data_IF_217622461896
#
_entry.id   IF_217622461896
#
_cell.length_a   1.000
_cell.length_b   1.000
_cell.length_c   1.000
_cell.angle_alpha   90.00
_cell.angle_beta   90.00
_cell.angle_gamma   90.00
#
_symmetry.space_group_name_H-M   'P 1'
#
loop_
_entity.id
_entity.type
_entity.pdbx_description
1 polymer ?
#
# COMPACT_ATOMS: atom_id res chain seq x y z
N UNK A 1 21.97 28.24 -18.07
CA UNK A 1 22.19 27.49 -16.86
C UNK A 1 21.56 26.58 -16.19
N UNK A 2 21.49 25.44 -16.61
CA UNK A 2 21.11 24.19 -15.98
C UNK A 2 21.24 24.53 -14.08
N UNK A 3 20.85 25.04 -13.68
CA UNK A 3 20.21 24.49 -12.66
C UNK A 3 20.25 23.07 -11.92
N UNK A 4 21.42 22.01 -11.70
CA UNK A 4 21.30 20.70 -11.28
C UNK A 4 20.35 20.66 -10.16
N UNK A 5 19.18 20.21 -10.49
CA UNK A 5 17.62 19.91 -10.06
C UNK A 5 18.37 18.82 -8.82
N UNK A 6 18.60 19.47 -7.68
CA UNK A 6 18.94 19.00 -6.91
C UNK A 6 18.43 18.57 -5.54
N UNK A 7 17.45 17.33 -5.37
CA UNK A 7 16.47 16.58 -4.91
C UNK A 7 16.57 16.17 -3.41
N UNK A 8 16.09 16.74 -2.43
CA UNK A 8 16.71 16.83 -0.89
C UNK A 8 16.24 15.42 -0.34
N UNK A 9 17.58 14.53 -0.28
CA UNK A 9 16.86 13.53 1.02
C UNK A 9 16.19 13.98 2.09
N UNK A 10 15.88 13.10 3.34
CA UNK A 10 16.10 13.53 4.72
C UNK A 10 17.47 13.25 5.40
N UNK A 11 17.78 13.96 5.75
CA UNK A 11 18.93 13.71 6.88
C UNK A 11 18.80 14.95 7.97
N UNK A 12 19.87 14.05 9.05
CA UNK A 12 19.41 14.83 10.48
C UNK A 12 18.43 14.62 11.33
N UNK A 13 18.05 15.33 12.00
CA UNK A 13 16.43 15.11 13.17
C UNK A 13 15.83 15.19 12.63
N UNK A 14 15.41 15.94 11.73
CA UNK A 14 14.02 15.40 10.70
C UNK A 14 13.77 14.26 10.24
N UNK A 15 14.63 13.38 10.22
CA UNK A 15 14.49 11.69 9.99
C UNK A 15 13.68 11.24 10.92
N UNK A 16 12.64 10.66 10.25
CA UNK A 16 12.38 9.83 11.66
C UNK A 16 13.09 8.64 12.23
N UNK A 17 13.11 8.43 13.88
CA UNK A 17 14.00 7.37 14.15
C UNK A 17 13.41 5.66 14.03
N UNK A 18 12.29 5.63 13.38
CA UNK A 18 12.35 4.16 12.97
C UNK A 18 11.01 4.22 11.53
N UNK A 19 11.27 3.23 10.72
CA UNK A 19 10.74 2.90 9.77
C UNK A 19 9.61 1.72 9.95
N UNK A 20 8.62 1.22 9.22
CA UNK A 20 7.83 0.18 8.91
C UNK A 20 7.71 -0.07 7.09
N UNK A 21 7.67 -1.39 7.37
CA UNK A 21 7.52 -2.31 5.56
C UNK A 21 6.91 -3.16 6.23
N UNK A 22 5.17 -3.78 5.54
CA UNK A 22 4.81 -4.87 5.38
C UNK A 22 5.64 -5.72 3.94
N UNK A 23 6.40 -6.93 4.05
CA UNK A 23 6.30 -7.73 2.86
C UNK A 23 5.60 -9.16 2.98
N UNK A 24 6.11 -10.09 1.88
CA UNK A 24 5.20 -10.99 2.14
C UNK A 24 6.29 -12.47 1.72
N UNK A 25 5.84 -13.52 1.44
CA UNK A 25 6.80 -14.77 0.55
C UNK A 25 7.56 -14.30 -0.60
N UNK A 26 7.12 -13.65 -1.27
CA UNK A 26 7.54 -13.31 -2.38
C UNK A 26 8.99 -11.82 -2.66
N UNK A 27 8.85 -11.51 -1.48
CA UNK A 27 9.95 -10.58 -1.23
C UNK A 27 10.80 -11.26 -0.25
N UNK A 28 12.21 -10.51 -0.64
CA UNK A 28 13.20 -11.08 0.26
C UNK A 28 13.23 -10.76 1.79
N UNK A 29 13.73 -11.46 2.89
CA UNK A 29 13.56 -10.52 4.26
C UNK A 29 15.04 -10.30 4.76
N UNK A 30 15.83 -11.16 4.28
CA UNK A 30 17.52 -10.30 4.82
C UNK A 30 18.28 -9.46 3.72
N UNK A 31 17.33 -8.44 4.64
CA UNK A 31 18.19 -7.17 3.36
C UNK A 31 16.61 -7.42 1.87
N UNK A 32 16.08 -6.17 1.93
CA UNK A 32 15.11 -5.81 0.98
C UNK A 32 16.02 -4.90 -0.18
N UNK A 33 16.07 -5.44 -1.75
CA UNK A 33 16.10 -4.61 -3.00
C UNK A 33 14.66 -4.03 -3.14
N UNK A 34 14.88 -3.15 -3.61
CA UNK A 34 13.76 -2.65 -4.95
C UNK A 34 13.46 -3.10 -6.16
N UNK A 35 12.64 -3.52 -6.62
CA UNK A 35 12.41 -4.73 -7.72
C UNK A 35 13.69 -3.76 -9.04
N UNK A 36 13.93 -2.79 -9.43
CA UNK A 36 14.49 -1.89 -10.15
C UNK A 36 15.97 -1.21 -9.99
N UNK A 37 16.86 -2.51 -8.89
CA UNK A 37 18.10 -2.51 -8.24
C UNK A 37 19.02 -1.92 -9.07
N UNK A 38 19.08 -2.71 -10.27
CA UNK A 38 19.70 -2.49 -11.62
C UNK A 38 20.52 -1.15 -12.08
N UNK A 39 18.83 -0.03 -11.62
CA UNK A 39 18.61 1.18 -12.26
C UNK A 39 20.00 2.24 -11.58
N UNK A 40 20.59 1.82 -11.80
CA UNK A 40 22.16 2.60 -11.01
C UNK A 40 22.31 4.27 -10.96
N UNK A 41 21.41 4.80 -11.91
CA UNK A 41 21.39 6.24 -12.11
C UNK A 41 20.32 6.88 -12.08
N UNK A 42 19.33 6.84 -11.08
CA UNK A 42 18.24 8.15 -11.65
C UNK A 42 18.97 9.42 -11.70
N UNK A 43 19.35 9.51 -12.85
CA UNK A 43 19.58 11.07 -13.07
C UNK A 43 17.93 11.82 -13.09
N UNK A 44 18.28 13.39 -11.96
CA UNK A 44 17.07 13.98 -12.15
C UNK A 44 16.18 13.60 -12.96
N UNK A 45 16.41 13.93 -14.28
CA UNK A 45 15.19 13.94 -15.52
C UNK A 45 14.73 12.26 -15.08
N UNK A 46 15.49 11.04 -15.46
CA UNK A 46 14.77 9.41 -14.11
C UNK A 46 14.16 9.26 -13.28
N UNK A 47 14.66 10.27 -12.41
CA UNK A 47 14.24 10.41 -11.41
C UNK A 47 12.23 10.15 -10.89
N UNK A 48 12.37 11.55 -11.76
CA UNK A 48 10.57 12.25 -11.55
C UNK A 48 9.75 10.98 -12.56
N UNK A 49 9.85 10.37 -13.34
CA UNK A 49 9.50 9.13 -14.31
C UNK A 49 9.70 8.46 -13.36
N UNK A 50 10.67 7.52 -12.58
CA UNK A 50 10.21 6.73 -11.72
C UNK A 50 9.32 6.41 -10.47
N UNK A 51 9.80 7.90 -10.19
CA UNK A 51 8.66 8.61 -8.73
C UNK A 51 7.09 8.56 -9.25
N UNK A 52 6.99 8.48 -10.30
CA UNK A 52 5.55 8.70 -11.25
C UNK A 52 5.32 7.52 -11.48
N UNK A 53 6.15 6.40 -11.82
CA UNK A 53 5.75 5.38 -12.25
C UNK A 53 5.61 4.44 -10.98
N UNK A 54 6.29 4.74 -9.85
CA UNK A 54 6.48 3.77 -8.26
C UNK A 54 4.76 4.13 -7.80
N UNK A 55 4.28 5.67 -8.14
CA UNK A 55 2.76 5.67 -7.42
C UNK A 55 2.00 5.30 -8.22
N UNK A 56 1.92 5.03 -9.51
CA UNK A 56 0.72 4.23 -10.53
C UNK A 56 0.60 3.16 -10.42
N UNK A 57 0.02 2.38 -9.31
CA UNK A 57 -0.66 1.06 -9.57
C UNK A 57 -0.34 -0.11 -10.90
N UNK A 58 -0.68 0.82 -11.84
CA UNK A 58 -0.73 0.38 -13.02
C UNK A 58 0.30 0.01 -13.98
N UNK A 59 1.40 0.31 -13.11
CA UNK A 59 2.54 0.59 -13.72
C UNK A 59 3.35 -0.50 -13.17
N UNK A 60 3.60 -1.91 -14.16
CA UNK A 60 4.38 -2.97 -14.61
C UNK A 60 6.08 -2.75 -13.82
N UNK A 61 6.76 -1.50 -14.56
CA UNK A 61 7.89 -0.88 -14.78
C UNK A 61 8.54 -1.19 -13.47
N UNK A 62 9.84 -1.90 -13.09
CA UNK A 62 10.60 -1.59 -11.80
C UNK A 62 11.34 -0.16 -11.62
N UNK A 63 11.02 0.05 -10.09
CA UNK A 63 11.19 1.30 -9.74
C UNK A 63 12.45 1.12 -8.69
N UNK A 64 13.34 1.72 -8.35
CA UNK A 64 14.77 1.64 -7.39
C UNK A 64 13.99 2.03 -5.95
N UNK A 65 12.94 2.30 -5.34
CA UNK A 65 12.22 2.32 -4.56
C UNK A 65 11.74 1.59 -3.75
N UNK A 66 11.49 1.72 -2.67
CA UNK A 66 11.11 0.82 -1.54
C UNK A 66 10.04 2.03 -0.77
N UNK A 67 8.91 1.60 -0.76
CA UNK A 67 7.85 2.70 0.48
C UNK A 67 7.72 1.77 2.00
N UNK A 68 8.36 3.01 2.42
CA UNK A 68 8.23 2.66 3.77
C UNK A 68 7.10 3.63 4.95
N UNK A 69 7.25 3.59 5.86
CA UNK A 69 5.93 4.68 6.95
C UNK A 69 6.49 4.67 8.35
N UNK A 70 6.46 5.75 8.71
CA UNK A 70 6.91 6.11 10.04
C UNK A 70 5.64 6.16 10.83
N UNK A 71 4.26 5.63 10.36
CA UNK A 71 3.55 4.87 11.04
C UNK A 71 3.15 3.65 11.59
N UNK A 72 3.38 2.71 11.90
CA UNK A 72 3.37 1.41 12.10
C UNK A 72 2.10 0.57 11.83
N UNK A 73 1.14 1.54 11.86
CA UNK A 73 -0.61 1.62 11.40
C UNK A 73 -0.73 1.17 10.17
N UNK A 74 -0.05 1.92 9.33
CA UNK A 74 0.18 1.69 8.14
C UNK A 74 0.75 0.48 7.80
N UNK A 75 1.86 -0.12 8.39
CA UNK A 75 2.74 -1.40 7.83
C UNK A 75 1.82 -2.37 8.53
N UNK A 76 0.80 -2.43 9.37
CA UNK A 76 -0.08 -3.39 9.74
C UNK A 76 -1.25 -3.57 9.01
N UNK A 77 -1.84 -2.27 8.46
CA UNK A 77 -2.90 -2.14 7.35
C UNK A 77 -2.46 -2.83 5.83
N UNK A 78 -0.98 -3.05 6.10
CA UNK A 78 -0.60 -3.06 4.50
C UNK A 78 -0.66 -4.61 4.33
N UNK A 79 -0.47 -5.43 5.69
CA UNK A 79 -0.12 -6.68 6.37
C UNK A 79 -1.77 -7.30 5.93
N UNK A 80 -2.61 -6.49 6.50
CA UNK A 80 -3.75 -7.37 6.69
C UNK A 80 -4.09 -7.38 4.82
N UNK A 81 -3.86 -5.98 4.45
CA UNK A 81 -4.24 -6.27 2.90
C UNK A 81 -3.76 -6.70 2.00
N UNK A 82 -2.19 -7.51 2.43
CA UNK A 82 -2.16 -9.10 1.53
C UNK A 82 -2.56 -10.17 2.09
N UNK A 83 -3.08 -10.57 3.60
CA UNK A 83 -3.69 -11.46 3.87
C UNK A 83 -5.04 -11.41 3.34
N UNK A 84 -5.42 -10.33 3.17
CA UNK A 84 -6.76 -10.57 2.40
C UNK A 84 -6.77 -10.66 0.55
N UNK A 85 -5.56 -10.04 0.61
CA UNK A 85 -5.19 -11.15 -1.05
C UNK A 85 -4.55 -12.70 -1.25
N UNK A 86 -4.95 -13.68 -0.33
CA UNK A 86 -4.08 -14.66 0.09
C UNK A 86 -2.36 -14.79 0.05
N UNK A 87 -2.04 -14.08 -0.05
CA UNK A 87 -0.04 -13.59 0.19
C UNK A 87 -0.27 -14.30 1.78
N UNK A 88 1.22 -15.44 1.56
CA UNK A 88 1.28 -16.18 2.76
C UNK A 88 2.74 -15.59 3.09
N UNK A 89 3.24 -15.99 4.60
CA UNK A 89 4.88 -15.50 5.05
C UNK A 89 4.49 -13.98 5.38
N UNK A 90 3.88 -13.19 5.45
CA UNK A 90 3.55 -11.67 5.68
C UNK A 90 4.47 -11.40 6.69
N UNK A 91 5.38 -10.30 6.79
CA UNK A 91 6.04 -10.09 8.07
C UNK A 91 5.78 -8.25 7.89
N UNK A 92 6.24 -7.95 9.27
CA UNK A 92 6.41 -6.51 9.05
C UNK A 92 7.62 -6.16 10.00
N UNK A 93 8.55 -5.44 8.79
CA UNK A 93 9.25 -5.13 9.51
C UNK A 93 9.65 -3.94 9.97
N UNK A 94 10.32 -3.49 11.22
CA UNK A 94 10.55 -2.02 11.73
C UNK A 94 11.90 -1.97 11.22
N UNK A 95 12.86 -0.63 10.82
CA UNK A 95 13.96 -0.46 10.21
C UNK A 95 14.66 0.90 11.45
N UNK A 96 15.53 0.81 11.70
CA UNK A 96 16.00 1.32 12.22
C UNK A 96 16.98 2.40 11.32
N UNK A 97 16.45 3.75 11.48
CA UNK A 97 17.28 4.57 10.73
C UNK A 97 18.50 5.98 11.56
N UNK A 98 18.64 5.34 12.33
CA UNK A 98 19.66 6.27 13.07
C UNK A 98 20.87 5.89 12.29
N UNK A 99 22.20 6.68 12.66
CA UNK A 99 23.81 6.28 12.01
C UNK A 99 24.05 6.83 10.51
N UNK A 100 24.76 6.81 10.44
CA UNK A 100 25.43 7.27 9.39
C UNK A 100 24.93 6.57 7.76
N UNK A 101 24.65 5.47 7.89
CA UNK A 101 23.82 4.58 6.25
C UNK A 101 22.99 5.24 5.84
N UNK A 102 22.40 6.10 6.24
CA UNK A 102 20.91 6.94 5.89
C UNK A 102 21.52 8.35 5.76
N UNK A 103 22.86 8.77 5.72
CA UNK A 103 23.40 9.83 5.03
C UNK A 103 23.23 9.73 3.35
N UNK A 104 23.00 10.97 2.82
CA UNK A 104 22.80 10.88 1.49
C UNK A 104 23.49 10.75 0.59
N UNK A 105 25.08 9.98 1.01
CA UNK A 105 25.93 9.79 -0.13
C UNK A 105 26.29 7.91 0.02
N UNK A 106 25.33 7.52 1.23
CA UNK A 106 25.54 6.11 1.38
C UNK A 106 23.80 5.73 0.61
N UNK A 107 23.28 6.07 1.43
CA UNK A 107 21.77 5.53 0.81
C UNK A 107 20.56 6.98 0.86
N UNK A 108 19.97 7.07 0.20
CA UNK A 108 18.87 8.24 0.26
C UNK A 108 17.67 7.59 0.24
N UNK A 109 17.23 8.41 1.49
CA UNK A 109 15.96 8.15 2.24
C UNK A 109 15.03 9.72 1.87
N UNK A 110 13.82 9.35 1.04
CA UNK A 110 13.12 10.67 0.68
C UNK A 110 11.52 10.62 1.40
N UNK A 111 10.79 11.87 2.20
CA UNK A 111 10.00 12.60 2.40
C UNK A 111 8.84 12.56 1.47
N UNK A 112 8.09 11.51 1.10
CA UNK A 112 7.06 11.05 -0.04
C UNK A 112 6.47 12.56 0.15
N UNK A 113 5.61 12.66 0.81
CA UNK A 113 4.67 14.81 0.95
C UNK A 113 5.84 15.63 0.42
N UNK A 114 7.18 15.41 0.90
CA UNK A 114 8.24 16.89 0.22
C UNK A 114 8.36 16.80 -1.29
N UNK A 115 8.28 15.23 -1.79
CA UNK A 115 9.00 15.14 -3.34
C UNK A 115 7.96 15.35 -4.35
N UNK A 116 6.22 14.88 -3.64
CA UNK A 116 5.32 15.35 -4.66
C UNK A 116 4.98 16.89 -4.58
N UNK A 117 5.65 17.44 -3.43
CA UNK A 117 5.52 19.23 -3.61
C UNK A 117 6.24 19.18 -4.05
N UNK A 118 7.35 18.94 -4.42
CA UNK A 118 8.76 19.48 -5.34
C UNK A 118 8.55 19.32 -6.79
N UNK A 119 7.92 18.52 -7.33
CA UNK A 119 7.23 17.78 -8.44
C UNK A 119 6.20 18.29 -9.11
N UNK A 120 5.02 19.27 -7.94
CA UNK A 120 3.94 19.43 -8.31
C UNK A 120 2.86 18.14 -8.93
N UNK A 121 3.11 17.18 -8.05
CA UNK A 121 2.39 15.77 -7.98
C UNK A 121 1.45 15.72 -6.92
N UNK A 122 0.51 15.22 -7.49
CA UNK A 122 -0.88 15.14 -6.87
C UNK A 122 -0.58 14.39 -5.06
N UNK A 123 -1.26 15.19 -4.43
CA UNK A 123 -1.05 14.63 -3.13
C UNK A 123 -1.94 13.88 -2.70
N UNK A 124 -1.70 12.86 -1.64
CA UNK A 124 -3.12 11.92 -1.34
C UNK A 124 -2.77 12.04 0.18
N UNK A 125 -3.86 11.86 1.29
CA UNK A 125 -3.68 11.79 2.68
C UNK A 125 -2.39 10.99 3.28
N UNK A 126 -2.91 9.98 2.63
CA UNK A 126 -2.07 8.49 2.86
C UNK A 126 -0.38 8.08 2.72
N UNK A 127 0.00 9.88 1.83
CA UNK A 127 1.42 9.83 1.41
C UNK A 127 2.07 10.51 2.56
N UNK A 128 1.42 11.67 3.94
CA UNK A 128 2.31 12.35 4.62
C UNK A 128 3.35 11.15 5.72
N UNK A 129 3.23 10.23 5.68
CA UNK A 129 3.83 9.39 6.52
C UNK A 129 4.87 8.45 5.66
N UNK A 130 4.77 8.40 4.51
CA UNK A 130 5.54 7.69 3.47
C UNK A 130 6.40 8.24 3.35
N UNK A 131 8.21 6.88 3.17
CA UNK A 131 9.15 7.66 2.85
C UNK A 131 9.62 6.67 1.63
N UNK A 132 10.40 6.83 0.75
CA UNK A 132 11.23 6.00 -0.16
C UNK A 132 12.48 5.90 0.06
N UNK A 133 13.28 4.47 0.46
CA UNK A 133 14.40 4.23 0.64
C UNK A 133 15.01 3.84 -0.72
N UNK A 134 15.97 4.31 -1.01
CA UNK A 134 16.80 3.80 -2.78
C UNK A 134 17.66 2.51 -2.17
N UNK A 135 16.72 1.74 -3.85
CA UNK A 135 17.85 0.40 -3.81
C UNK A 135 17.85 -0.61 -2.84
N UNK A 136 18.10 -0.41 -1.59
CA UNK A 136 18.30 -1.70 -0.62
C UNK A 136 18.01 -0.77 0.79
N UNK A 137 17.33 -1.67 1.42
CA UNK A 137 17.60 -1.86 2.92
C UNK A 137 18.67 -2.80 3.77
N UNK A 138 19.30 -2.67 4.11
CA UNK A 138 20.45 -3.68 4.69
C UNK A 138 19.89 -4.45 6.07
N UNK A 139 20.25 -6.07 6.04
CA UNK A 139 19.83 -6.52 6.91
C UNK A 139 19.46 -5.92 8.22
N UNK A 140 20.86 -5.37 8.38
CA UNK A 140 21.63 -4.55 9.65
C UNK A 140 21.02 -4.19 9.91
N UNK A 141 20.32 -2.88 9.17
CA UNK A 141 18.89 -1.82 9.66
C UNK A 141 18.10 -2.25 10.00
N UNK A 142 17.79 -3.68 9.92
CA UNK A 142 15.95 -4.61 10.31
C UNK A 142 16.17 -4.89 11.33
N UNK A 143 16.08 -3.99 12.51
CA UNK A 143 15.74 -4.13 13.90
C UNK A 143 14.87 -5.10 15.08
N UNK A 144 13.82 -4.96 14.20
CA UNK A 144 12.73 -6.32 14.58
C UNK A 144 12.08 -6.74 13.02
N UNK A 145 11.74 -8.24 13.50
CA UNK A 145 11.00 -8.80 12.09
C UNK A 145 9.71 -9.54 12.75
N UNK A 146 8.58 -9.29 12.49
CA UNK A 146 7.12 -9.36 13.16
C UNK A 146 6.49 -10.35 11.86
N UNK A 147 6.53 -11.57 12.47
CA UNK A 147 5.68 -12.30 11.88
C UNK A 147 4.15 -12.59 11.87
N UNK A 148 3.50 -12.41 10.73
CA UNK A 148 1.87 -12.25 11.03
C UNK A 148 1.53 -13.32 11.19
N UNK A 149 2.21 -14.34 10.45
CA UNK A 149 1.26 -16.23 11.45
C UNK A 149 1.63 -16.24 13.05
N UNK A 150 2.26 -15.59 13.64
CA UNK A 150 2.39 -15.72 15.34
C UNK A 150 1.99 -14.33 15.76
N UNK A 151 1.05 -15.20 16.60
CA UNK A 151 -0.40 -14.10 17.66
C UNK A 151 0.95 -13.10 17.75
N UNK A 152 1.25 -13.33 18.95
CA UNK A 152 2.26 -12.63 19.64
C UNK A 152 2.97 -11.33 18.90
N UNK A 153 3.41 -12.01 17.71
CA UNK A 153 3.91 -10.32 17.08
C UNK A 153 2.66 -9.27 16.66
N UNK A 154 1.77 -10.17 16.05
CA UNK A 154 0.77 -9.09 15.55
C UNK A 154 -0.08 -8.68 16.91
N UNK A 155 0.13 -9.18 17.89
CA UNK A 155 -0.16 -8.37 19.58
C UNK A 155 0.75 -7.35 19.65
N UNK A 156 2.19 -7.25 19.47
CA UNK A 156 2.90 -6.27 19.90
C UNK A 156 2.82 -5.59 18.51
N UNK A 157 2.65 -5.62 17.76
CA UNK A 157 1.93 -4.81 16.56
C UNK A 157 0.77 -3.72 16.98
N UNK A 158 -0.47 -4.79 17.30
CA UNK A 158 -1.64 -3.78 17.56
C UNK A 158 -2.36 -4.97 18.64
N UNK A 159 -1.80 -4.29 19.82
CA UNK A 159 -2.36 -5.10 20.99
C UNK A 159 -3.80 -5.00 21.38
N UNK A 160 -4.83 -4.32 20.47
CA UNK A 160 -6.34 -4.00 20.72
C UNK A 160 -6.89 -4.85 19.35
N UNK A 161 -6.61 -5.06 18.76
CA UNK A 161 -6.91 -5.88 16.60
C UNK A 161 -7.37 -4.33 16.53
N UNK A 162 -7.09 -3.26 16.69
CA UNK A 162 -8.43 -2.17 16.11
C UNK A 162 -7.81 -1.42 15.01
N UNK A 163 -6.53 -1.96 14.26
CA UNK A 163 -6.29 -1.49 13.21
C UNK A 163 -6.29 -2.45 12.05
N UNK A 164 -6.03 -4.14 12.32
CA UNK A 164 -6.64 -4.83 12.03
C UNK A 164 -8.07 -5.07 11.34
N UNK A 165 -9.24 -4.41 12.73
CA UNK A 165 -10.65 -4.64 12.65
C UNK A 165 -11.04 -2.96 11.94
N UNK A 166 -10.50 -2.59 11.89
CA UNK A 166 -11.13 -1.08 11.13
C UNK A 166 -10.35 -1.60 9.60
N UNK A 167 -9.66 -2.28 9.05
CA UNK A 167 -9.41 -2.61 7.83
C UNK A 167 -10.18 -3.45 7.70
N UNK A 168 -10.69 -4.05 8.13
CA UNK A 168 -12.00 -5.22 7.78
C UNK A 168 -13.56 -4.46 8.18
N UNK A 169 -13.47 -3.26 8.93
CA UNK A 169 -15.08 -2.57 8.48
C UNK A 169 -14.90 -1.47 7.26
N UNK A 170 -13.62 -1.07 6.95
CA UNK A 170 -13.61 -0.18 6.29
C UNK A 170 -14.14 -1.38 4.88
N UNK A 171 -13.02 -2.74 4.30
CA UNK A 171 -13.61 -3.19 3.54
C UNK A 171 -15.05 -3.62 3.64
N UNK A 172 -15.82 -4.01 4.57
CA UNK A 172 -17.20 -4.51 4.90
C UNK A 172 -17.74 -3.33 4.44
N UNK A 173 -17.82 -1.71 4.45
CA UNK A 173 -18.59 -0.89 4.08
C UNK A 173 -18.44 -0.44 2.82
N UNK A 174 -17.27 -1.04 2.53
CA UNK A 174 -17.15 -0.54 0.81
C UNK A 174 -17.47 -1.49 -0.52
N UNK A 175 -18.03 -3.04 0.74
CA UNK A 175 -18.87 -3.97 -0.24
C UNK A 175 -20.16 -3.46 -0.10
N UNK A 176 -20.52 -3.31 1.08
CA UNK A 176 -22.04 -2.78 1.10
C UNK A 176 -22.27 -1.51 0.27
N UNK A 177 -21.53 -0.90 0.11
CA UNK A 177 -21.67 0.47 -1.07
C UNK A 177 -22.18 -0.36 -2.13
N UNK A 178 -21.01 -0.91 -3.02
CA UNK A 178 -20.81 -1.84 -3.94
C UNK A 178 -22.42 -2.37 -4.34
N UNK A 179 -22.93 -3.15 -3.14
CA UNK A 179 -24.06 -3.38 -3.28
C UNK A 179 -25.29 -3.20 -3.70
N UNK A 180 -25.26 -2.21 -2.76
CA UNK A 180 -26.38 -0.85 -2.77
C UNK A 180 -26.09 -0.37 -4.32
N UNK A 181 -25.11 -0.13 -4.86
CA UNK A 181 -25.24 0.86 -5.77
C UNK A 181 -25.31 -0.24 -7.30
N UNK A 182 -25.29 -1.49 -6.99
CA UNK A 182 -25.79 -2.82 -7.99
C UNK A 182 -27.04 -2.88 -7.85
N UNK A 183 -27.76 -2.96 -6.55
CA UNK A 183 -29.30 -2.83 -6.55
C UNK A 183 -29.79 -1.87 -7.41
N UNK A 184 -29.62 -0.08 -6.76
CA UNK A 184 -30.24 1.16 -7.48
C UNK A 184 -29.67 0.63 -8.81
N UNK A 185 -28.90 0.43 -9.28
CA UNK A 185 -28.93 -0.15 -11.18
C UNK A 185 -29.81 -0.72 -11.43
N UNK A 186 -30.03 -1.83 -11.15
CA UNK A 186 -30.63 -3.34 -11.19
C UNK A 186 -32.42 -2.48 -10.99
N UNK A 187 -32.76 -2.04 -10.24
CA UNK A 187 -34.15 -1.25 -9.92
C UNK A 187 -34.17 -0.35 -11.40
N UNK A 188 -33.03 0.88 -11.56
CA UNK A 188 -33.54 1.68 -12.53
C UNK A 188 -33.17 1.15 -13.72
N UNK A 189 -32.58 -0.07 -14.14
CA UNK A 189 -32.84 -0.90 -15.51
C UNK A 189 -34.15 -1.48 -15.43
N UNK A 190 -34.64 -2.06 -14.02
CA UNK A 190 -35.83 -2.60 -14.73
C UNK A 190 -37.21 -1.20 -14.86
N UNK A 191 -36.83 0.02 -14.21
CA UNK A 191 -37.88 1.04 -14.20
C UNK A 191 -37.64 1.53 -15.99
N UNK A 192 -36.55 1.54 -16.53
CA UNK A 192 -36.32 1.82 -17.63
C UNK A 192 -37.26 0.82 -18.63
N UNK A 193 -37.31 0.15 -18.37
CA UNK A 193 -37.79 -1.34 -19.04
C UNK A 193 -39.22 -2.00 -19.33
N UNK A 194 -39.86 -1.04 -18.05
CA UNK A 194 -41.21 -0.85 -17.59
C UNK A 194 -41.95 0.36 -18.58
N UNK A 195 -40.52 1.16 -18.27
CA UNK A 195 -41.53 2.64 -19.03
C UNK A 195 -41.00 2.72 -20.82
N UNK A 196 -40.68 1.66 -21.32
CA UNK A 196 -40.25 1.78 -22.59
C UNK A 196 -39.49 2.89 -23.23
N UNK A 197 -38.77 3.39 -22.15
CA UNK A 197 -37.55 3.74 -22.57
C UNK A 197 -36.42 2.80 -22.70
N UNK A 198 -35.77 3.39 -24.27
CA UNK A 198 -34.60 2.67 -24.65
C UNK A 198 -33.69 2.99 -23.45
N UNK A 199 -33.50 1.50 -23.04
CA UNK A 199 -32.33 2.08 -21.79
C UNK A 199 -30.60 2.46 -22.25
N UNK A 200 -30.10 3.58 -22.77
CA UNK A 200 -29.07 4.36 -23.73
C UNK A 200 -28.04 3.82 -22.46
N UNK A 201 -27.32 2.56 -22.77
CA UNK A 201 -26.30 2.21 -22.31
C UNK A 201 -25.17 2.98 -22.19
N UNK A 202 -25.14 3.36 -21.07
CA UNK A 202 -24.07 4.63 -20.52
C UNK A 202 -22.93 3.65 -20.26
N UNK A 203 -21.72 3.83 -21.10
CA UNK A 203 -20.54 2.90 -21.48
C UNK A 203 -20.33 2.62 -19.40
N UNK A 204 -20.58 1.98 -19.14
CA UNK A 204 -20.00 1.45 -17.70
C UNK A 204 -18.94 2.17 -17.00
N UNK A 205 -18.83 2.73 -16.34
CA UNK A 205 -18.21 2.91 -15.16
C UNK A 205 -18.36 2.00 -14.14
N UNK A 206 -18.65 1.28 -14.30
CA UNK A 206 -18.60 -0.05 -13.11
C UNK A 206 -17.46 -0.52 -13.41
N UNK A 207 -16.15 -0.28 -12.33
CA UNK A 207 -15.10 -1.13 -12.39
C UNK A 207 -15.46 -2.57 -12.76
N UNK A 208 -15.39 -3.48 -13.85
CA UNK A 208 -14.81 -4.87 -13.62
C UNK A 208 -13.69 -5.34 -13.34
N UNK A 209 -13.07 -5.25 -12.10
CA UNK A 209 -12.21 -5.28 -11.24
C UNK A 209 -12.74 -6.72 -10.86
N UNK A 210 -11.87 -7.66 -10.95
CA UNK A 210 -12.01 -9.18 -10.28
C UNK A 210 -11.97 -9.12 -8.63
N UNK A 211 -12.00 -7.63 -8.51
CA UNK A 211 -11.95 -7.24 -6.84
C UNK A 211 -13.38 -6.96 -6.73
N UNK A 212 -14.90 -6.66 -7.74
CA UNK A 212 -15.92 -6.74 -7.34
C UNK A 212 -16.92 -8.60 -7.10
N UNK A 213 -15.96 -9.29 -8.06
CA UNK A 213 -16.44 -10.44 -7.88
C UNK A 213 -15.62 -11.47 -6.43
N UNK A 214 -14.60 -10.90 -6.26
CA UNK A 214 -13.67 -11.16 -5.06
C UNK A 214 -14.44 -10.99 -3.76
N UNK A 215 -14.91 -9.18 -3.36
CA UNK A 215 -15.34 -9.04 -2.16
C UNK A 215 -16.59 -9.53 -2.36
N UNK A 216 -17.74 -9.62 -3.07
CA UNK A 216 -19.17 -11.02 -3.14
C UNK A 216 -18.96 -12.35 -2.42
N UNK A 217 -17.46 -12.75 -3.05
CA UNK A 217 -17.70 -14.87 -2.92
C UNK A 217 -17.16 -14.27 -1.30
N UNK A 218 -15.92 -13.39 -0.67
CA UNK A 218 -15.18 -13.57 0.67
C UNK A 218 -16.71 -13.39 1.79
N UNK A 219 -17.47 -12.34 1.37
CA UNK A 219 -18.68 -12.06 1.93
C UNK A 219 -19.35 -12.94 2.25
N UNK A 220 -20.37 -13.90 1.68
CA UNK A 220 -20.81 -15.21 1.58
C UNK A 220 -20.10 -16.31 1.91
N UNK A 221 -18.95 -16.97 2.35
CA UNK A 221 -17.78 -17.55 2.77
C UNK A 221 -18.43 -17.57 4.08
N UNK A 222 -18.29 -15.92 4.79
CA UNK A 222 -18.51 -15.46 5.73
C UNK A 222 -19.65 -15.84 6.54
N UNK A 223 -20.36 -15.43 6.10
CA UNK A 223 -21.96 -15.20 6.59
C UNK A 223 -22.27 -17.13 6.70
N UNK A 224 -21.67 -17.77 5.19
CA UNK A 224 -22.22 -19.42 5.79
C UNK A 224 -21.16 -19.58 7.23
N UNK A 225 -19.80 -19.25 6.81
CA UNK A 225 -19.24 -20.15 8.19
C UNK A 225 -20.36 -19.26 9.84
N UNK A 226 -20.63 -18.11 10.01
CA UNK A 226 -21.03 -18.08 11.35
C UNK A 226 -22.77 -18.52 11.57
N UNK A 227 -22.87 -19.14 10.52
CA UNK A 227 -24.14 -19.97 10.67
C UNK A 227 -23.76 -21.34 10.98
N UNK A 228 -22.59 -22.05 10.43
CA UNK A 228 -22.50 -23.33 11.02
C UNK A 228 -21.63 -23.71 12.06
N UNK A 229 -21.23 -22.31 13.46
CA UNK A 229 -21.30 -22.69 14.38
C UNK A 229 -21.96 -22.29 15.71
N UNK A 230 -23.47 -22.22 15.49
CA UNK A 230 -24.51 -21.78 16.47
C UNK A 230 -25.08 -23.79 16.21
N UNK A 231 -24.18 -24.57 16.56
CA UNK A 231 -24.94 -25.90 17.03
C UNK A 231 -23.95 -26.79 18.30
#
# INVERSE_FOLDING_TARGET
MNAALTIRTCVGPERPEKLYRAIHYKMPHDGIGARGLEVTNANGLFFQRYLQNHFSSNCRQPSPFLSTSSEIDRAVSYAASYQDKGFTGIKVLEIDTAGEYWDHHISRLWEVKRLLAWFGLRHKPYYKHEYLVENVIPREHISRVYSWDVEKDREELDPRGRIQDAYWDQKNKQADMFERLAEDDAIRKREAERCGFDVVERKKYVPKTNRFKAVISHARKRGAIAISGAD
#
